data_IF_797047877659
#
_entry.id   IF_797047877659
#
_cell.length_a   1.000
_cell.length_b   1.000
_cell.length_c   1.000
_cell.angle_alpha   90.00
_cell.angle_beta   90.00
_cell.angle_gamma   90.00
#
_symmetry.space_group_name_H-M   'P 1'
#
loop_
_entity.id
_entity.type
_entity.pdbx_description
1 polymer ?
#
# COMPACT_ATOMS: atom_id res chain seq x y z
N UNK A 1 -5.24 -10.55 -11.88
CA UNK A 1 -4.04 -10.44 -12.87
C UNK A 1 -4.10 -12.29 -12.83
N UNK A 2 -3.79 -12.32 -14.43
CA UNK A 2 -3.79 -13.33 -14.74
C UNK A 2 -2.08 -13.76 -14.76
N UNK A 3 -2.33 -14.99 -14.15
CA UNK A 3 -0.63 -15.38 -13.85
C UNK A 3 -0.33 -15.88 -15.57
N UNK A 4 0.60 -15.22 -16.47
CA UNK A 4 0.98 -16.25 -17.51
C UNK A 4 2.64 -16.12 -17.61
N UNK A 5 2.85 -17.11 -17.25
CA UNK A 5 4.00 -17.63 -17.07
C UNK A 5 5.17 -17.89 -18.30
N UNK A 6 4.29 -17.48 -19.17
CA UNK A 6 4.93 -17.12 -20.65
C UNK A 6 6.15 -15.49 -20.46
N UNK A 7 4.99 -14.64 -19.81
CA UNK A 7 5.67 -13.22 -19.98
C UNK A 7 5.88 -12.76 -18.96
N UNK A 8 5.49 -13.33 -17.76
CA UNK A 8 5.61 -12.29 -16.40
C UNK A 8 6.47 -12.73 -15.20
N UNK A 9 6.70 -13.96 -14.99
CA UNK A 9 7.22 -14.68 -13.72
C UNK A 9 8.86 -15.39 -14.00
N UNK A 10 9.53 -14.37 -14.87
CA UNK A 10 10.90 -14.87 -14.81
C UNK A 10 11.87 -14.85 -14.08
N UNK A 11 12.56 -15.64 -13.34
CA UNK A 11 13.54 -15.62 -12.49
C UNK A 11 14.63 -14.74 -12.41
N UNK A 12 14.53 -14.13 -13.98
CA UNK A 12 15.21 -12.90 -14.40
C UNK A 12 14.61 -11.60 -13.98
N UNK A 13 13.55 -11.43 -13.88
CA UNK A 13 12.69 -10.71 -13.39
C UNK A 13 12.69 -9.65 -11.92
N UNK A 14 13.86 -8.96 -11.37
CA UNK A 14 13.54 -8.13 -10.46
C UNK A 14 12.74 -7.34 -9.85
N UNK A 15 11.26 -6.84 -10.41
CA UNK A 15 10.36 -6.21 -10.50
C UNK A 15 9.41 -6.77 -9.36
N UNK A 16 9.48 -8.27 -8.68
CA UNK A 16 8.62 -9.16 -7.66
C UNK A 16 9.85 -9.67 -6.47
N UNK A 17 9.60 -10.29 -5.45
CA UNK A 17 10.50 -11.05 -4.62
C UNK A 17 9.61 -12.48 -5.09
N UNK A 18 11.07 -12.84 -5.06
CA UNK A 18 11.08 -14.79 -5.52
C UNK A 18 11.63 -15.52 -4.13
N UNK A 19 10.83 -15.88 -3.48
CA UNK A 19 11.56 -17.13 -2.14
C UNK A 19 12.17 -18.23 -2.98
N UNK A 20 11.92 -18.73 -4.07
CA UNK A 20 12.36 -19.98 -5.26
C UNK A 20 12.00 -21.08 -4.76
N UNK A 21 10.85 -21.19 -4.01
CA UNK A 21 10.12 -22.33 -4.08
C UNK A 21 8.58 -22.10 -4.30
N UNK A 22 8.28 -23.41 -4.41
CA UNK A 22 6.51 -22.65 -5.13
C UNK A 22 5.66 -22.59 -3.92
N UNK A 23 4.59 -21.81 -3.80
CA UNK A 23 4.00 -20.98 -3.13
C UNK A 23 2.80 -22.20 -2.58
N UNK A 24 2.78 -22.65 -1.43
CA UNK A 24 1.73 -22.78 -0.68
C UNK A 24 0.70 -22.73 0.12
N UNK A 25 -0.66 -23.01 -0.50
CA UNK A 25 -2.02 -21.91 -0.18
C UNK A 25 -2.15 -22.57 1.48
N UNK A 26 -2.87 -21.60 2.10
CA UNK A 26 -3.09 -22.18 3.65
C UNK A 26 -4.37 -22.57 3.46
N UNK A 27 -5.03 -22.40 2.58
CA UNK A 27 -6.57 -22.98 2.00
C UNK A 27 -6.78 -24.28 1.58
N UNK A 28 -7.56 -25.19 2.06
CA UNK A 28 -7.83 -26.38 0.60
C UNK A 28 -8.29 -26.36 -0.13
N UNK A 29 -7.80 -26.81 -1.00
CA UNK A 29 -7.97 -27.08 -2.67
C UNK A 29 -9.75 -27.51 -2.53
N UNK A 30 -10.84 -26.90 -3.28
CA UNK A 30 -12.05 -27.51 -3.22
C UNK A 30 -12.12 -28.37 -4.07
N UNK A 31 -12.77 -29.85 -3.54
CA UNK A 31 -13.10 -30.93 -4.80
C UNK A 31 -13.21 -30.92 -5.82
N UNK A 32 -12.72 -31.18 -7.06
CA UNK A 32 -12.79 -31.06 -8.50
C UNK A 32 -12.20 -30.03 -9.23
N UNK A 33 -11.72 -29.02 -8.23
CA UNK A 33 -10.40 -27.97 -8.70
C UNK A 33 -9.20 -28.47 -8.67
N UNK A 34 -8.40 -27.95 -9.63
CA UNK A 34 -7.19 -28.52 -9.29
C UNK A 34 -6.26 -27.39 -8.86
N UNK A 35 -5.35 -27.66 -7.91
CA UNK A 35 -4.33 -26.69 -7.26
C UNK A 35 -3.80 -25.43 -8.14
N UNK A 36 -3.77 -24.51 -7.59
CA UNK A 36 -3.29 -23.75 -8.41
C UNK A 36 -1.93 -23.56 -8.26
N UNK A 37 -1.44 -24.05 -9.84
CA UNK A 37 0.44 -23.71 -9.38
C UNK A 37 0.76 -22.81 -9.92
N UNK A 38 1.53 -22.10 -8.93
CA UNK A 38 2.04 -20.64 -8.57
C UNK A 38 3.47 -20.85 -9.18
N UNK A 39 4.40 -20.18 -10.11
CA UNK A 39 6.30 -19.80 -10.38
C UNK A 39 6.22 -19.48 -9.02
N UNK A 40 7.29 -19.63 -8.93
CA UNK A 40 8.18 -19.50 -7.10
C UNK A 40 8.17 -18.07 -7.41
N UNK A 41 7.45 -17.79 -7.08
CA UNK A 41 7.33 -16.01 -6.14
C UNK A 41 6.91 -16.22 -5.18
N UNK A 42 7.65 -15.56 -4.04
CA UNK A 42 7.51 -14.77 -3.38
C UNK A 42 7.22 -14.42 -2.35
N UNK A 43 6.79 -12.99 -1.42
CA UNK A 43 6.38 -12.31 -0.96
C UNK A 43 5.33 -12.32 -1.03
N UNK A 44 3.88 -12.20 -0.11
CA UNK A 44 2.49 -11.82 0.01
C UNK A 44 3.45 -10.05 0.21
N UNK A 45 1.88 -8.94 -0.61
CA UNK A 45 2.06 -7.44 -0.23
C UNK A 45 1.89 -6.83 1.11
N UNK A 46 2.04 -8.16 2.05
CA UNK A 46 2.31 -7.86 3.71
C UNK A 46 2.88 -8.19 3.95
N UNK A 47 4.29 -8.12 3.15
CA UNK A 47 5.79 -8.78 3.78
C UNK A 47 6.10 -9.88 4.59
N UNK A 48 5.09 -10.98 4.11
CA UNK A 48 5.21 -12.34 4.21
C UNK A 48 5.98 -13.26 3.45
N UNK A 49 7.42 -13.11 3.70
CA UNK A 49 8.65 -13.80 2.87
C UNK A 49 8.67 -15.33 2.59
N UNK A 50 7.79 -15.73 2.84
CA UNK A 50 7.17 -17.27 3.15
C UNK A 50 6.54 -18.15 1.86
N UNK A 51 7.18 -19.08 1.32
CA UNK A 51 6.13 -20.02 0.39
C UNK A 51 5.22 -20.29 1.01
N UNK A 52 5.14 -20.61 2.57
CA UNK A 52 3.61 -21.16 3.60
C UNK A 52 3.14 -20.06 4.11
N UNK A 53 2.64 -19.07 3.84
CA UNK A 53 1.94 -17.93 4.25
C UNK A 53 0.88 -18.57 5.18
N UNK A 54 0.27 -18.13 6.20
CA UNK A 54 -1.02 -18.27 6.88
C UNK A 54 -2.00 -17.69 6.31
N UNK A 55 -3.16 -18.13 6.68
CA UNK A 55 -4.77 -17.83 6.34
C UNK A 55 -4.79 -16.16 6.52
N UNK A 56 -4.55 -15.42 7.39
CA UNK A 56 -4.33 -14.34 7.75
C UNK A 56 -2.79 -13.11 6.43
N UNK A 57 -2.50 -13.68 5.58
CA UNK A 57 -1.46 -13.27 4.99
C UNK A 57 -1.86 -12.77 3.69
N UNK A 58 -1.62 -11.87 3.00
CA UNK A 58 -2.11 -11.46 1.61
C UNK A 58 -1.27 -12.37 0.44
N UNK A 59 -2.07 -13.91 0.88
CA UNK A 59 -1.75 -14.82 -0.07
C UNK A 59 -1.87 -15.00 -1.51
N UNK A 60 -3.24 -13.90 -1.83
CA UNK A 60 -3.67 -13.84 -3.32
C UNK A 60 -2.60 -12.55 -3.90
N UNK A 61 -1.57 -12.46 -3.17
CA UNK A 61 -0.82 -11.09 -3.75
C UNK A 61 0.63 -11.38 -3.91
N UNK A 62 1.57 -10.80 -4.78
CA UNK A 62 2.79 -10.68 -4.84
C UNK A 62 3.35 -9.07 -4.42
N UNK A 63 4.00 -9.59 -3.74
CA UNK A 63 4.89 -8.50 -3.48
C UNK A 63 5.89 -7.64 -4.45
N UNK A 64 5.77 -6.58 -4.71
CA UNK A 64 6.82 -6.12 -5.85
C UNK A 64 7.86 -5.36 -4.60
N UNK A 65 9.07 -5.86 -5.57
CA UNK A 65 10.58 -5.50 -5.52
C UNK A 65 10.90 -3.98 -5.80
N UNK A 66 10.88 -3.08 -4.51
CA UNK A 66 11.27 -1.62 -4.38
C UNK A 66 12.63 -1.60 -4.34
N UNK A 67 13.73 -2.59 -3.56
CA UNK A 67 14.93 -2.32 -3.09
C UNK A 67 14.74 -1.49 -2.11
N UNK A 68 16.09 -1.21 -1.59
CA UNK A 68 16.52 -0.62 -0.72
C UNK A 68 16.68 1.15 -0.91
N UNK A 69 17.47 0.80 -2.38
CA UNK A 69 17.51 2.37 -3.38
C UNK A 69 17.15 2.28 -4.40
N UNK A 70 17.36 3.17 -5.24
CA UNK A 70 16.46 3.37 -6.51
C UNK A 70 16.62 2.20 -7.62
N UNK A 71 15.76 1.44 -8.20
CA UNK A 71 15.99 0.43 -8.58
C UNK A 71 14.97 0.54 -9.88
N UNK A 72 14.77 -0.34 -11.43
CA UNK A 72 14.26 -0.14 -12.25
C UNK A 72 12.45 -0.11 -11.81
N UNK A 73 12.33 -0.53 -10.97
CA UNK A 73 10.78 -0.63 -10.32
C UNK A 73 10.42 0.81 -9.95
N UNK A 74 11.03 1.74 -9.25
CA UNK A 74 11.22 3.32 -9.27
C UNK A 74 10.71 4.14 -10.31
N UNK A 75 11.85 3.68 -11.21
CA UNK A 75 11.61 4.37 -12.91
C UNK A 75 9.74 3.70 -13.60
N UNK A 76 10.01 2.48 -13.55
CA UNK A 76 8.38 1.89 -14.08
C UNK A 76 7.26 2.82 -13.18
N UNK A 77 6.89 2.84 -12.04
CA UNK A 77 6.02 2.91 -10.96
C UNK A 77 5.97 4.73 -11.18
N UNK A 78 7.02 5.67 -11.61
CA UNK A 78 7.24 6.86 -12.37
C UNK A 78 6.57 7.06 -13.48
N UNK A 79 6.85 5.88 -14.17
CA UNK A 79 6.22 6.51 -15.60
C UNK A 79 4.74 5.95 -15.52
N UNK A 80 4.20 4.93 -14.73
CA UNK A 80 2.98 4.69 -14.67
C UNK A 80 2.05 6.14 -14.24
N UNK A 81 2.75 6.59 -12.91
CA UNK A 81 2.18 7.94 -12.51
C UNK A 81 2.10 8.95 -13.58
N UNK A 82 2.95 9.31 -14.13
CA UNK A 82 3.81 10.28 -14.78
C UNK A 82 2.44 10.08 -16.28
N UNK A 83 2.33 9.19 -16.97
CA UNK A 83 1.09 8.85 -17.69
C UNK A 83 0.10 9.26 -17.37
N UNK A 84 -0.78 8.94 -16.37
CA UNK A 84 -1.88 9.43 -15.88
C UNK A 84 -1.72 10.82 -15.18
N UNK A 85 -0.63 11.25 -14.59
CA UNK A 85 -0.88 12.79 -14.27
C UNK A 85 -0.68 13.29 -15.69
N UNK A 86 0.16 12.97 -16.74
CA UNK A 86 -0.55 14.01 -18.28
C UNK A 86 -1.39 14.14 -18.76
N UNK A 87 -2.65 12.79 -18.43
CA UNK A 87 -4.26 12.42 -19.16
C UNK A 87 -4.85 13.54 -17.91
N UNK A 88 -4.37 14.37 -17.03
CA UNK A 88 -4.96 15.49 -16.42
C UNK A 88 -5.76 14.91 -15.01
N UNK A 89 -5.44 13.84 -14.27
CA UNK A 89 -6.00 13.31 -13.05
C UNK A 89 -5.56 14.85 -11.97
N UNK A 90 -6.21 14.42 -10.95
CA UNK A 90 -6.08 15.54 -10.01
C UNK A 90 -5.34 15.31 -8.91
N UNK A 91 -4.95 13.64 -8.60
CA UNK A 91 -4.60 13.22 -7.81
C UNK A 91 -4.52 11.74 -7.90
N UNK A 92 -3.59 10.88 -6.48
CA UNK A 92 -3.47 9.64 -6.31
C UNK A 92 -3.59 8.98 -5.25
N UNK A 93 -4.42 8.47 -4.91
CA UNK A 93 -4.34 7.63 -3.38
C UNK A 93 -3.85 6.79 -3.27
N UNK A 94 -3.07 6.42 -2.52
CA UNK A 94 -1.97 5.28 -2.31
C UNK A 94 -2.12 4.24 -1.22
N UNK A 95 -2.33 3.74 -1.63
CA UNK A 95 -2.63 2.12 -0.72
C UNK A 95 -1.69 1.36 0.11
N UNK A 96 -2.28 1.36 1.50
CA UNK A 96 -0.49 0.61 2.31
C UNK A 96 0.33 1.11 2.18
N UNK A 97 0.74 2.78 1.80
CA UNK A 97 2.24 3.09 2.00
C UNK A 97 2.88 2.94 2.62
N UNK A 98 2.56 1.96 4.13
CA UNK A 98 3.76 1.74 4.86
C UNK A 98 4.06 0.17 4.68
N UNK A 99 3.59 -0.33 3.97
CA UNK A 99 4.33 -1.83 3.40
C UNK A 99 5.42 -1.53 1.93
N UNK A 100 5.32 0.00 1.53
CA UNK A 100 6.41 0.18 0.31
C UNK A 100 7.44 1.01 1.27
N UNK A 101 9.00 0.86 0.74
CA UNK A 101 9.67 1.96 1.65
C UNK A 101 9.46 3.55 1.49
N UNK A 102 9.59 4.22 2.09
CA UNK A 102 9.18 5.66 2.14
C UNK A 102 10.34 6.32 1.26
N UNK A 103 11.26 6.17 1.19
CA UNK A 103 12.25 6.65 0.38
C UNK A 103 11.37 6.77 -1.48
N UNK A 104 11.00 5.51 -1.95
CA UNK A 104 10.38 5.61 -2.84
C UNK A 104 9.49 6.84 -3.22
N UNK A 105 8.33 7.09 -2.18
CA UNK A 105 7.74 7.73 -2.39
C UNK A 105 7.87 9.58 -2.05
N UNK A 106 9.09 9.81 -1.17
CA UNK A 106 9.91 10.86 -1.37
C UNK A 106 10.74 11.16 -2.91
N UNK A 107 11.01 10.01 -2.97
CA UNK A 107 11.50 10.24 -4.40
C UNK A 107 10.26 10.69 -5.85
N UNK A 108 9.38 9.93 -5.90
CA UNK A 108 8.24 9.98 -6.49
C UNK A 108 7.61 11.37 -6.69
N UNK A 109 7.11 11.19 -5.47
CA UNK A 109 6.55 12.56 -5.22
C UNK A 109 7.24 13.94 -5.86
N UNK A 110 8.09 14.12 -5.14
CA UNK A 110 9.01 15.13 -5.39
C UNK A 110 9.02 15.40 -7.14
N UNK A 111 9.53 14.58 -7.86
CA UNK A 111 9.67 13.74 -8.84
C UNK A 111 8.55 14.46 -10.12
N UNK A 112 7.60 13.87 -9.43
CA UNK A 112 5.90 14.39 -10.41
C UNK A 112 5.39 15.87 -9.92
N UNK A 113 5.95 16.62 -8.52
CA UNK A 113 5.42 17.66 -8.62
C UNK A 113 6.03 18.75 -8.97
N UNK A 114 7.51 18.19 -9.92
CA UNK A 114 8.04 18.94 -10.67
C UNK A 114 7.93 19.46 -11.58
N UNK A 115 6.42 18.90 -12.63
CA UNK A 115 6.57 18.76 -13.77
C UNK A 115 4.50 19.11 -13.57
N UNK A 116 4.04 18.53 -12.42
CA UNK A 116 2.20 19.00 -11.56
C UNK A 116 2.43 18.95 -10.74
N UNK A 117 2.62 20.40 -10.56
CA UNK A 117 2.78 20.61 -9.24
C UNK A 117 1.34 20.59 -8.09
N UNK A 118 0.17 21.17 -9.13
CA UNK A 118 -1.12 20.48 -8.69
C UNK A 118 -1.16 19.14 -8.18
N UNK A 119 -0.82 18.30 -8.32
CA UNK A 119 -1.30 16.95 -8.14
C UNK A 119 -1.40 16.56 -6.58
N UNK A 120 -2.33 15.61 -6.30
CA UNK A 120 -2.36 15.96 -4.80
C UNK A 120 -1.99 14.38 -4.45
N UNK A 121 -1.32 13.84 -3.49
CA UNK A 121 -0.77 12.76 -3.02
C UNK A 121 -1.50 12.74 -1.61
N UNK A 122 -2.81 11.26 -1.47
CA UNK A 122 -3.38 11.13 -0.71
C UNK A 122 -2.77 9.33 0.17
N UNK A 123 -2.16 9.30 1.19
CA UNK A 123 -1.41 8.44 1.86
C UNK A 123 -2.73 7.22 2.38
N UNK A 124 -2.82 6.32 2.29
CA UNK A 124 -3.26 5.42 2.96
C UNK A 124 -2.33 4.67 4.78
N UNK A 125 -2.35 5.56 5.95
CA UNK A 125 -2.02 5.36 6.70
C UNK A 125 -2.44 4.91 7.95
N UNK A 126 -1.95 3.24 8.61
CA UNK A 126 -2.39 3.00 9.96
C UNK A 126 -2.33 3.11 11.21
N UNK A 127 -0.79 3.70 11.37
CA UNK A 127 0.19 3.81 12.00
C UNK A 127 0.27 5.53 12.80
N UNK A 128 -0.75 6.15 13.82
CA UNK A 128 -0.67 7.06 13.94
C UNK A 128 0.71 7.94 14.02
N UNK A 129 1.85 7.33 14.74
CA UNK A 129 2.66 7.88 14.86
C UNK A 129 3.65 8.10 13.50
N UNK A 130 3.57 7.47 12.56
CA UNK A 130 3.99 7.76 11.09
C UNK A 130 3.31 8.94 10.60
N UNK A 131 2.40 9.55 10.82
CA UNK A 131 1.13 10.39 9.98
C UNK A 131 2.25 11.35 10.07
N UNK A 132 2.96 12.12 11.01
CA UNK A 132 3.88 13.10 10.58
C UNK A 132 4.98 13.29 9.97
N UNK A 133 5.67 11.88 9.71
CA UNK A 133 6.82 11.66 8.72
C UNK A 133 6.19 11.57 7.08
N UNK A 134 5.08 10.97 6.94
CA UNK A 134 4.49 11.12 5.70
C UNK A 134 4.04 12.21 4.95
N UNK A 135 3.72 13.08 5.79
CA UNK A 135 2.72 14.68 5.79
C UNK A 135 4.30 15.47 5.17
N UNK A 136 5.45 15.57 6.61
CA UNK A 136 6.12 16.57 6.85
C UNK A 136 7.56 16.11 5.58
N UNK A 137 7.59 14.81 5.90
CA UNK A 137 9.23 14.19 5.61
C UNK A 137 9.27 13.50 4.22
N UNK A 138 7.95 12.88 3.79
CA UNK A 138 7.66 12.28 2.84
C UNK A 138 7.44 13.38 1.15
N UNK A 139 6.44 13.85 2.09
CA UNK A 139 5.46 14.86 0.99
C UNK A 139 4.25 14.82 0.39
N UNK A 140 3.60 13.71 1.31
CA UNK A 140 2.36 13.85 1.02
C UNK A 140 1.30 14.70 1.61
N UNK A 141 0.15 14.73 0.50
CA UNK A 141 -0.53 16.17 0.63
C UNK A 141 -1.79 16.00 1.87
N UNK A 142 -2.22 14.44 1.71
CA UNK A 142 -3.58 14.32 2.55
C UNK A 142 -2.72 13.00 3.47
N UNK A 143 -3.72 12.45 4.21
CA UNK A 143 -3.50 11.32 4.94
C UNK A 143 -5.09 10.68 5.15
N UNK A 144 -5.43 9.45 4.97
CA UNK A 144 -6.68 8.93 5.29
C UNK A 144 -6.02 8.41 7.08
N UNK A 145 -7.23 9.74 7.93
CA UNK A 145 -7.05 8.86 9.19
C UNK A 145 -8.11 7.66 9.94
N UNK A 146 -7.15 6.45 9.19
CA UNK A 146 -7.96 5.59 9.90
C UNK A 146 -7.98 4.62 10.84
N UNK A 147 -7.20 4.88 11.70
CA UNK A 147 -7.09 4.54 13.23
C UNK A 147 -7.43 5.62 14.13
N UNK A 148 -7.16 6.73 13.69
CA UNK A 148 -8.06 7.87 14.34
C UNK A 148 -9.42 8.27 14.45
N UNK A 149 -9.80 9.15 13.50
CA UNK A 149 -11.27 9.45 12.93
C UNK A 149 -12.44 8.25 12.76
N UNK A 150 -12.01 7.57 11.94
CA UNK A 150 -12.72 6.40 11.40
C UNK A 150 -13.34 5.68 12.70
N UNK A 151 -12.20 5.15 13.59
CA UNK A 151 -12.31 3.94 14.40
C UNK A 151 -12.90 4.57 15.55
N UNK A 152 -12.53 5.89 15.59
CA UNK A 152 -13.70 6.55 16.76
C UNK A 152 -14.80 6.55 16.65
N UNK A 153 -15.32 7.56 15.60
CA UNK A 153 -17.14 7.16 14.98
C UNK A 153 -17.59 6.03 15.06
N UNK A 154 -16.69 4.69 14.46
CA UNK A 154 -17.26 3.69 14.52
C UNK A 154 -17.58 2.98 16.11
N UNK A 155 -16.37 3.49 16.98
CA UNK A 155 -17.17 3.69 18.15
C UNK A 155 -17.96 4.36 18.67
N UNK A 156 -18.27 5.39 18.48
CA UNK A 156 -19.29 6.54 19.03
C UNK A 156 -20.68 5.35 18.54
N UNK A 157 -21.07 5.63 16.77
CA UNK A 157 -22.04 4.69 16.76
C UNK A 157 -22.56 3.37 16.99
N UNK A 158 -21.44 2.38 17.40
CA UNK A 158 -21.85 1.37 17.82
C UNK A 158 -21.77 0.99 19.03
N UNK A 159 -21.36 1.60 19.94
CA UNK A 159 -22.00 1.95 21.10
C UNK A 159 -22.37 2.36 22.30
N UNK A 160 -23.56 3.17 21.10
CA UNK A 160 -24.42 4.08 21.32
C UNK A 160 -24.43 4.81 22.74
N UNK A 161 -22.61 5.51 22.73
CA UNK A 161 -22.21 6.56 23.58
C UNK A 161 -23.16 7.74 24.15
N UNK A 162 -24.14 7.09 24.62
CA UNK A 162 -25.26 7.95 25.04
C UNK A 162 -24.21 9.08 26.06
N UNK A 163 -24.59 10.76 25.75
CA UNK A 163 -24.71 12.02 26.60
C UNK A 163 -23.68 12.66 27.04
N UNK A 164 -22.34 12.40 26.94
CA UNK A 164 -21.43 13.61 27.62
C UNK A 164 -20.13 13.49 26.88
N UNK A 165 -20.78 14.26 25.93
CA UNK A 165 -20.40 14.57 24.62
C UNK A 165 -18.70 13.36 23.96
N UNK A 166 -18.81 14.49 22.64
CA UNK A 166 -17.78 13.81 21.83
C UNK A 166 -16.31 13.08 22.71
N UNK A 167 -15.75 11.89 22.32
CA UNK A 167 -15.06 11.83 23.17
C UNK A 167 -13.43 12.75 22.11
N UNK A 168 -13.05 13.18 23.66
CA UNK A 168 -11.29 14.02 22.80
C UNK A 168 -10.95 13.48 22.12
N UNK A 169 -10.54 12.40 22.01
CA UNK A 169 -9.98 11.52 20.48
C UNK A 169 -10.44 11.67 19.54
N UNK A 170 -12.07 12.19 19.18
CA UNK A 170 -12.47 12.30 17.58
C UNK A 170 -12.14 14.12 17.75
N UNK A 171 -12.03 14.81 18.67
CA UNK A 171 -11.51 16.27 18.86
C UNK A 171 -10.42 16.28 17.73
N UNK A 172 -9.28 15.63 18.96
CA UNK A 172 -7.90 15.56 18.26
C UNK A 172 -7.75 14.62 16.75
N UNK A 173 -8.12 13.75 16.12
CA UNK A 173 -8.60 12.83 15.22
C UNK A 173 -9.06 13.90 14.21
N UNK A 174 -9.68 14.75 14.44
CA UNK A 174 -10.40 16.20 13.50
C UNK A 174 -9.55 17.45 13.41
N UNK A 175 -8.61 17.60 14.30
CA UNK A 175 -7.77 18.44 13.92
C UNK A 175 -6.41 18.19 13.56
N UNK A 176 -6.21 16.62 13.52
CA UNK A 176 -5.04 15.75 13.50
C UNK A 176 -4.83 15.75 11.71
N UNK A 177 -6.08 16.29 11.03
CA UNK A 177 -5.68 16.64 9.90
C UNK A 177 -5.12 17.61 9.46
N UNK A 178 -3.88 16.99 9.64
CA UNK A 178 -2.86 18.39 9.09
C UNK A 178 -2.69 18.50 7.51
N UNK A 179 -3.73 19.77 6.88
CA UNK A 179 -2.78 20.24 5.93
C UNK A 179 -1.55 21.06 6.10
N UNK A 180 -0.78 20.75 4.92
CA UNK A 180 0.46 21.21 4.80
C UNK A 180 -0.04 22.79 3.93
#
# INVERSE_FOLDING_TARGET
AYDDRSVHWKAENDFFYYVGESLTLPTPVPEGMKPYEETPAMATGNNCYSPTPGINDWYETVKINYGDEHTATWDRMYDIIEFWASKGVDGFRCDMVELVPPQFFKWLISKIKTSYPDIIFVAEVYKKELYGEYIRSIGFDMLYDKSGLYDTLRTVVEKNVNDNGMPVELWQSATGITRN
#
